data_IF_726114161634
#
_entry.id   IF_726114161634
#
_cell.length_a   1.000
_cell.length_b   1.000
_cell.length_c   1.000
_cell.angle_alpha   90.00
_cell.angle_beta   90.00
_cell.angle_gamma   90.00
#
_symmetry.space_group_name_H-M   'P 1'
#
loop_
_entity.id
_entity.type
_entity.pdbx_description
1 polymer ?
#
# COMPACT_ATOMS: atom_id res chain seq x y z
N UNK A 1 61.05 -14.96 6.99
CA UNK A 1 60.13 -13.92 6.93
C UNK A 1 60.26 -12.83 6.60
N UNK A 2 59.26 -12.49 5.59
CA UNK A 2 59.19 -11.41 5.27
C UNK A 2 57.33 -11.26 4.75
N UNK A 3 56.98 -9.58 6.31
CA UNK A 3 55.23 -9.48 6.31
C UNK A 3 54.76 -9.00 4.98
N UNK A 4 53.75 -8.84 4.36
CA UNK A 4 53.16 -8.32 4.00
C UNK A 4 51.68 -7.90 4.03
N UNK A 5 51.51 -7.17 4.54
CA UNK A 5 50.51 -6.50 5.35
C UNK A 5 49.79 -5.90 3.75
N UNK A 6 48.75 -6.67 3.29
CA UNK A 6 48.06 -6.19 1.83
C UNK A 6 46.95 -5.73 2.83
N UNK A 7 46.71 -4.46 2.35
CA UNK A 7 45.96 -3.73 1.98
C UNK A 7 44.11 -4.01 2.74
N UNK A 8 43.84 -2.82 3.86
CA UNK A 8 42.27 -2.75 3.87
C UNK A 8 41.27 -2.45 2.43
N UNK A 9 40.48 -3.13 2.22
CA UNK A 9 39.12 -2.87 1.67
C UNK A 9 37.93 -3.24 2.12
N UNK A 10 37.72 -2.42 3.08
CA UNK A 10 36.27 -1.66 3.78
C UNK A 10 35.72 -1.06 2.75
N UNK A 11 34.96 -1.09 1.95
CA UNK A 11 34.36 -0.52 0.64
C UNK A 11 33.18 0.52 1.83
N UNK A 12 33.44 1.38 2.06
CA UNK A 12 32.75 2.23 2.61
C UNK A 12 31.86 3.10 1.40
N UNK A 13 30.65 2.42 0.93
CA UNK A 13 29.74 3.22 0.45
C UNK A 13 28.57 3.80 0.89
N UNK A 14 29.28 5.08 1.61
CA UNK A 14 28.19 5.94 2.14
C UNK A 14 27.06 5.98 1.28
N UNK A 15 26.09 5.76 1.56
CA UNK A 15 24.32 5.57 1.49
C UNK A 15 24.48 7.03 0.94
N UNK A 16 24.55 7.42 -0.11
CA UNK A 16 24.41 8.74 0.07
C UNK A 16 22.88 9.46 0.47
N UNK A 17 23.35 10.59 1.26
CA UNK A 17 21.84 10.75 2.07
C UNK A 17 20.39 11.21 1.13
N UNK A 18 19.52 9.96 2.10
CA UNK A 18 18.60 10.11 1.15
C UNK A 18 17.77 11.34 1.76
N UNK A 19 17.76 12.16 -0.18
CA UNK A 19 17.30 13.23 -0.35
C UNK A 19 16.09 13.49 -0.10
N UNK A 20 15.55 13.98 1.18
CA UNK A 20 14.50 14.16 1.94
C UNK A 20 13.44 15.23 0.35
N UNK A 21 12.41 14.09 0.07
CA UNK A 21 11.47 14.84 -1.11
C UNK A 21 10.28 14.98 -0.61
N UNK A 22 10.30 16.36 -0.87
CA UNK A 22 8.86 17.42 -0.45
C UNK A 22 7.56 17.00 -1.36
N UNK A 23 6.77 16.61 -1.28
CA UNK A 23 5.58 16.78 -1.74
C UNK A 23 4.38 17.26 -1.43
N UNK A 24 3.28 17.86 -2.31
CA UNK A 24 2.13 18.57 -2.03
C UNK A 24 0.98 17.88 -3.18
N UNK A 25 0.06 17.04 -2.66
CA UNK A 25 -1.02 16.37 -2.97
C UNK A 25 -2.36 17.90 -3.54
N UNK A 26 -2.21 18.22 -4.72
CA UNK A 26 -3.08 19.15 -5.02
C UNK A 26 -4.59 18.77 -5.15
N UNK A 27 -4.64 18.06 -5.69
CA UNK A 27 -6.13 17.05 -5.72
C UNK A 27 -5.50 16.13 -6.21
N UNK A 28 -6.91 14.83 -5.75
CA UNK A 28 -7.27 13.59 -6.09
C UNK A 28 -7.97 13.16 -7.49
N UNK A 29 -7.29 12.67 -8.30
CA UNK A 29 -8.21 12.20 -9.17
C UNK A 29 -8.97 11.10 -9.12
N UNK A 30 -8.62 10.27 -8.83
CA UNK A 30 -9.22 8.64 -8.66
C UNK A 30 -8.47 7.40 -7.74
N UNK A 31 -8.68 6.45 -7.60
CA UNK A 31 -8.22 5.62 -7.23
C UNK A 31 -8.22 4.07 -8.72
N UNK A 32 -6.82 3.60 -8.74
CA UNK A 32 -7.08 2.56 -9.92
C UNK A 32 -7.28 1.49 -8.92
N UNK A 33 -6.42 1.20 -8.13
CA UNK A 33 -6.64 -0.09 -7.45
C UNK A 33 -5.92 0.34 -5.98
N UNK A 34 -7.10 -0.59 -5.16
CA UNK A 34 -6.33 -1.15 -3.62
C UNK A 34 -5.51 -2.11 -3.40
N UNK A 35 -4.90 -2.60 -2.82
CA UNK A 35 -4.11 -4.06 -2.27
C UNK A 35 -4.90 -4.34 -1.34
N UNK A 36 -4.13 -5.33 -0.85
CA UNK A 36 -4.80 -5.95 -0.03
C UNK A 36 -4.23 -5.57 1.65
N UNK A 37 -3.09 -5.01 1.37
CA UNK A 37 -2.47 -4.44 2.52
C UNK A 37 -3.00 -2.93 2.48
N UNK A 38 -4.08 -2.85 1.90
CA UNK A 38 -4.57 -1.56 2.37
C UNK A 38 -3.75 -0.17 1.52
N UNK A 39 -2.89 -0.47 0.35
CA UNK A 39 -2.24 0.75 -0.52
C UNK A 39 -2.63 0.78 -1.79
N UNK A 40 -3.40 2.16 -2.28
CA UNK A 40 -3.68 2.79 -2.78
C UNK A 40 -3.22 3.00 -4.18
N UNK A 41 -2.95 2.65 -5.25
CA UNK A 41 -2.54 3.00 -6.37
C UNK A 41 -4.07 4.08 -7.18
N UNK A 42 -3.36 5.30 -7.07
CA UNK A 42 -3.73 6.80 -7.00
C UNK A 42 -3.37 7.41 -8.56
N UNK A 43 -3.98 8.25 -8.92
CA UNK A 43 -3.94 9.47 -9.82
C UNK A 43 -4.19 10.15 -9.26
N UNK A 44 -2.79 11.23 -9.34
CA UNK A 44 -3.32 12.76 -8.49
C UNK A 44 -2.51 14.07 -8.96
N UNK A 45 -2.87 14.92 -8.72
CA UNK A 45 -2.02 16.53 -9.16
C UNK A 45 -1.30 16.64 -8.14
N UNK A 46 0.00 16.35 -8.14
CA UNK A 46 1.28 16.66 -6.96
C UNK A 46 2.55 17.31 -7.66
N UNK A 47 2.58 17.98 -6.69
CA UNK A 47 3.96 19.59 -7.10
C UNK A 47 4.78 18.68 -6.09
N UNK A 48 6.43 19.30 -6.34
CA UNK A 48 7.15 17.99 -6.03
C UNK A 48 8.40 19.36 -5.80
N UNK A 49 9.19 18.90 -4.85
CA UNK A 49 10.28 19.81 -4.53
C UNK A 49 10.04 21.45 -4.88
N UNK A 50 8.84 21.73 -4.77
CA UNK A 50 8.33 23.12 -5.22
C UNK A 50 8.17 23.10 -6.02
N UNK A 51 8.11 22.32 -7.22
CA UNK A 51 8.34 22.38 -8.92
C UNK A 51 6.23 22.28 -9.19
N UNK A 52 5.90 22.76 -10.68
CA UNK A 52 4.82 22.86 -11.14
C UNK A 52 4.19 21.34 -10.70
N UNK A 53 3.00 21.45 -10.23
CA UNK A 53 2.23 20.22 -10.21
C UNK A 53 1.71 19.61 -11.13
N UNK A 54 1.77 18.35 -11.15
CA UNK A 54 1.77 17.46 -12.48
C UNK A 54 0.92 16.18 -11.99
N UNK A 55 0.49 15.61 -13.21
CA UNK A 55 -0.61 14.19 -12.99
C UNK A 55 0.64 13.31 -12.18
N UNK A 56 0.61 12.56 -11.44
CA UNK A 56 1.09 11.28 -11.08
C UNK A 56 0.58 10.00 -10.43
N UNK A 57 1.31 9.34 -11.06
CA UNK A 57 0.42 7.86 -10.95
C UNK A 57 1.62 6.75 -10.11
N UNK A 58 1.00 6.40 -8.76
CA UNK A 58 1.48 5.55 -8.25
C UNK A 58 0.83 5.31 -6.75
N UNK A 59 1.53 3.95 -5.78
CA UNK A 59 0.79 3.70 -4.88
C UNK A 59 1.33 4.40 -3.61
N UNK A 60 0.44 4.60 -2.66
CA UNK A 60 0.42 4.90 -1.44
C UNK A 60 0.11 4.10 -0.47
N UNK A 61 0.68 4.34 0.76
CA UNK A 61 -0.34 3.82 2.05
C UNK A 61 -1.56 4.38 2.53
N UNK A 62 -2.26 4.13 3.09
CA UNK A 62 -3.56 4.97 3.68
C UNK A 62 -3.71 5.61 3.89
N UNK A 63 -2.64 6.06 4.51
CA UNK A 63 -2.02 7.75 5.79
C UNK A 63 -1.35 8.56 4.26
N UNK A 64 -1.21 8.03 3.53
CA UNK A 64 -0.62 8.72 2.69
C UNK A 64 0.80 10.00 2.67
N UNK A 65 1.74 8.69 3.52
CA UNK A 65 2.95 9.26 4.31
C UNK A 65 3.78 8.44 4.05
N UNK A 66 3.48 7.29 3.22
CA UNK A 66 4.50 6.23 2.26
C UNK A 66 4.29 6.43 0.77
N UNK A 67 5.36 6.22 0.19
CA UNK A 67 4.93 5.78 -1.21
C UNK A 67 6.00 5.18 -2.13
N UNK A 68 5.66 4.54 -3.19
CA UNK A 68 6.23 3.37 -3.78
C UNK A 68 6.84 4.36 -4.73
N UNK A 69 7.87 3.65 -5.75
CA UNK A 69 7.61 3.99 -7.41
C UNK A 69 6.99 4.03 -8.47
N UNK A 70 6.58 5.65 -8.60
CA UNK A 70 5.76 6.01 -9.47
C UNK A 70 6.14 6.45 -10.13
N UNK A 71 5.36 7.30 -10.97
CA UNK A 71 5.68 8.47 -12.78
C UNK A 71 4.90 9.57 -12.52
N UNK A 72 5.98 10.82 -12.71
CA UNK A 72 4.98 12.13 -12.84
C UNK A 72 5.37 12.57 -14.17
N UNK A 73 3.82 13.01 -14.90
CA UNK A 73 3.72 13.03 -16.52
C UNK A 73 3.50 14.72 -16.85
N UNK A 74 4.52 15.13 -17.28
CA UNK A 74 3.58 16.19 -18.12
C UNK A 74 2.63 16.58 -18.28
N UNK A 75 1.91 17.74 -18.61
CA UNK A 75 1.06 17.82 -19.23
C UNK A 75 0.79 17.41 -20.98
N UNK A 76 1.81 17.11 -21.45
CA UNK A 76 2.05 16.94 -22.87
C UNK A 76 2.09 15.20 -23.00
N UNK A 77 3.14 14.77 -22.04
CA UNK A 77 2.32 13.41 -22.12
C UNK A 77 1.26 12.36 -21.44
N UNK A 78 0.54 13.46 -20.42
CA UNK A 78 -0.70 13.43 -20.10
C UNK A 78 -1.66 13.27 -21.54
N UNK A 79 -1.65 14.28 -22.20
CA UNK A 79 -2.79 14.58 -23.19
C UNK A 79 -1.94 13.00 -24.10
N UNK A 80 -1.00 12.84 -24.21
CA UNK A 80 -0.67 11.82 -25.20
C UNK A 80 -0.72 10.17 -24.55
N UNK A 81 -1.18 10.21 -23.26
CA UNK A 81 -1.31 9.38 -22.78
C UNK A 81 -2.71 8.56 -22.75
N UNK A 82 -3.42 9.99 -22.92
CA UNK A 82 -4.55 9.86 -22.79
C UNK A 82 -5.67 9.64 -24.08
N UNK A 83 -4.99 10.09 -25.07
CA UNK A 83 -4.87 9.94 -26.94
C UNK A 83 -4.61 8.26 -26.84
N UNK A 84 -3.52 7.69 -26.16
CA UNK A 84 -3.57 6.45 -26.92
C UNK A 84 -3.93 5.40 -25.91
N UNK A 85 -4.96 5.71 -24.65
CA UNK A 85 -5.98 4.88 -23.92
C UNK A 85 -7.27 5.20 -24.58
N UNK A 86 -7.56 6.10 -24.95
CA UNK A 86 -8.87 6.52 -26.09
C UNK A 86 -8.82 5.34 -27.78
N UNK A 87 -7.38 5.64 -28.21
CA UNK A 87 -7.10 5.12 -28.90
C UNK A 87 -7.71 3.36 -29.30
N UNK A 88 -6.84 3.04 -27.56
CA UNK A 88 -6.85 1.44 -27.60
C UNK A 88 -8.04 0.62 -27.04
N UNK A 89 -8.90 1.80 -26.14
CA UNK A 89 -10.29 1.31 -25.78
C UNK A 89 -11.29 1.46 -26.95
N UNK A 90 -11.10 2.25 -28.07
CA UNK A 90 -11.89 2.23 -28.89
C UNK A 90 -11.74 1.79 -30.23
N UNK A 91 -10.50 0.88 -30.66
CA UNK A 91 -10.35 0.32 -31.55
C UNK A 91 -11.35 -1.47 -31.17
N UNK A 92 -12.34 -0.85 -30.10
CA UNK A 92 -13.03 -2.50 -30.02
C UNK A 92 -12.16 -3.64 -29.34
N UNK A 93 -11.06 -3.13 -28.61
CA UNK A 93 -10.56 -4.13 -27.57
C UNK A 93 -11.71 -4.21 -26.47
N UNK A 94 -12.64 -5.73 -26.51
CA UNK A 94 -14.11 -5.94 -25.47
C UNK A 94 -13.07 -5.86 -23.82
N UNK A 95 -14.02 -5.14 -23.51
CA UNK A 95 -13.42 -4.93 -21.72
C UNK A 95 -14.18 -6.27 -21.33
N UNK A 96 -13.80 -7.62 -21.42
CA UNK A 96 -14.47 -8.97 -21.49
C UNK A 96 -13.45 -9.84 -20.65
N UNK A 97 -11.85 -9.62 -20.75
CA UNK A 97 -11.51 -10.75 -20.28
C UNK A 97 -10.51 -10.22 -19.46
N UNK A 98 -11.01 -8.96 -18.00
CA UNK A 98 -10.32 -8.51 -17.43
C UNK A 98 -11.38 -8.63 -16.35
N UNK A 99 -11.84 -9.72 -16.08
CA UNK A 99 -12.65 -10.74 -15.04
C UNK A 99 -11.37 -11.87 -14.30
N UNK A 100 -11.07 -11.29 -13.30
CA UNK A 100 -9.78 -12.22 -12.48
C UNK A 100 -10.28 -13.47 -12.26
N UNK A 101 -9.25 -14.95 -12.56
CA UNK A 101 -9.21 -15.80 -12.26
C UNK A 101 -7.60 -15.72 -11.72
N UNK A 102 -7.52 -15.64 -10.37
CA UNK A 102 -6.33 -15.99 -9.66
C UNK A 102 -7.21 -16.98 -8.31
N UNK A 103 -7.15 -18.39 -9.11
CA UNK A 103 -7.02 -19.56 -7.84
C UNK A 103 -6.41 -20.60 -8.68
N UNK A 104 -5.51 -21.22 -7.85
CA UNK A 104 -5.29 -22.22 -7.75
C UNK A 104 -3.73 -23.34 -8.53
N UNK A 105 -2.87 -22.51 -8.49
CA UNK A 105 -1.96 -23.41 -9.10
C UNK A 105 -1.26 -23.86 -7.66
N UNK A 106 -1.29 -24.70 -7.35
CA UNK A 106 -0.86 -26.06 -6.66
C UNK A 106 -1.78 -27.25 -6.45
N UNK A 107 -0.42 -28.27 -6.54
CA UNK A 107 -0.90 -29.82 -6.25
C UNK A 107 -1.66 -30.36 -7.59
N UNK A 108 -0.70 -30.75 -8.47
CA UNK A 108 -0.64 -32.21 -9.38
C UNK A 108 -0.63 -33.38 -7.89
N UNK A 109 -1.60 -34.45 -7.68
CA UNK A 109 -2.18 -35.09 -6.86
C UNK A 109 -1.02 -35.85 -6.37
N UNK A 110 -1.38 -36.62 -5.82
CA UNK A 110 -1.21 -38.19 -5.04
C UNK A 110 -1.92 -38.83 -4.28
N UNK A 111 -2.35 -39.97 -4.31
CA UNK A 111 -3.22 -40.60 -3.74
C UNK A 111 -3.12 -40.90 -2.27
N UNK A 112 -4.48 -41.87 -1.98
CA UNK A 112 -4.79 -43.04 -0.45
C UNK A 112 -3.95 -42.43 0.56
N UNK A 113 -4.95 -42.33 1.79
CA UNK A 113 -5.03 -43.70 2.93
C UNK A 113 -6.10 -42.91 3.39
N UNK A 114 -7.50 -44.38 3.56
CA UNK A 114 -8.16 -43.94 4.69
C UNK A 114 -7.34 -44.66 5.76
N UNK A 115 -7.38 -45.08 6.89
CA UNK A 115 -7.50 -45.79 8.37
C UNK A 115 -8.23 -44.99 9.25
N UNK A 116 -9.49 -44.96 9.56
CA UNK A 116 -10.03 -45.06 11.23
C UNK A 116 -8.98 -44.84 12.46
N UNK A 117 -9.82 -43.55 13.05
CA UNK A 117 -10.49 -43.99 14.62
C UNK A 117 -11.55 -43.22 14.97
N UNK A 118 -12.44 -43.89 15.82
CA UNK A 118 -13.46 -43.21 16.92
C UNK A 118 -13.51 -42.12 17.39
N UNK A 119 -14.76 -41.17 18.02
CA UNK A 119 -15.19 -41.28 19.10
C UNK A 119 -14.48 -39.94 19.40
N UNK A 120 -16.52 -39.24 19.87
CA UNK A 120 -16.72 -38.43 21.03
C UNK A 120 -16.52 -37.10 20.81
N UNK A 121 -17.66 -36.17 21.49
CA UNK A 121 -18.32 -35.94 22.14
C UNK A 121 -17.74 -34.12 21.65
N UNK A 122 -18.16 -32.75 21.94
CA UNK A 122 -19.06 -31.65 22.50
C UNK A 122 -17.90 -31.36 23.42
N UNK A 123 -17.30 -30.35 23.65
CA UNK A 123 -18.09 -28.87 24.77
C UNK A 123 -18.55 -27.77 23.95
N UNK A 124 -20.09 -27.27 24.33
CA UNK A 124 -20.09 -26.05 24.56
C UNK A 124 -19.43 -25.09 25.39
N UNK A 125 -19.24 -23.55 24.53
CA UNK A 125 -18.99 -22.96 25.49
C UNK A 125 -18.07 -21.66 25.23
N UNK A 126 -18.64 -20.66 24.55
CA UNK A 126 -18.17 -18.96 24.86
C UNK A 126 -18.89 -18.31 25.61
N UNK A 127 -18.82 -18.24 26.76
CA UNK A 127 -19.18 -17.35 27.35
C UNK A 127 -18.76 -15.86 27.57
N UNK A 128 -20.26 -14.45 27.68
CA UNK A 128 -19.28 -13.11 26.92
C UNK A 128 -18.80 -12.54 28.72
N UNK A 129 -17.34 -12.12 28.57
CA UNK A 129 -17.56 -10.88 29.43
C UNK A 129 -16.65 -10.02 28.89
N UNK A 130 -16.49 -9.13 28.86
CA UNK A 130 -15.90 -7.63 28.42
C UNK A 130 -14.84 -7.00 29.36
N UNK A 131 -13.33 -7.01 29.54
CA UNK A 131 -12.86 -5.99 30.48
C UNK A 131 -13.26 -4.95 30.76
N UNK A 132 -13.68 -4.53 32.26
CA UNK A 132 -13.50 -3.12 32.55
C UNK A 132 -12.06 -2.45 32.98
N UNK A 133 -12.45 -1.33 32.81
CA UNK A 133 -11.87 -0.67 33.52
C UNK A 133 -10.71 0.15 33.39
N UNK A 134 -10.53 1.50 32.55
CA UNK A 134 -10.03 2.69 32.48
C UNK A 134 -10.30 4.08 31.83
N UNK A 135 -10.88 4.55 33.20
CA UNK A 135 -11.45 5.94 32.69
C UNK A 135 -10.54 6.87 33.03
N UNK A 136 -10.31 7.74 31.89
CA UNK A 136 -9.75 8.89 31.63
C UNK A 136 -10.51 9.82 32.71
N UNK A 137 -9.76 10.77 32.87
CA UNK A 137 -10.43 12.16 33.73
C UNK A 137 -10.82 13.06 32.92
N UNK A 138 -11.85 13.76 33.22
CA UNK A 138 -12.36 14.75 32.65
C UNK A 138 -11.65 16.20 33.32
N UNK A 139 -11.30 17.24 32.21
CA UNK A 139 -11.05 18.78 32.82
C UNK A 139 -12.16 19.38 33.36
N UNK A 140 -12.19 19.80 35.21
CA UNK A 140 -13.06 20.67 35.55
C UNK A 140 -13.69 21.86 34.51
N UNK A 141 -15.01 22.34 34.46
CA UNK A 141 -15.24 23.73 33.88
C UNK A 141 -16.05 24.39 35.26
N UNK A 142 -15.25 24.82 35.66
CA UNK A 142 -16.13 26.35 36.66
C UNK A 142 -17.06 26.72 35.84
N UNK A 143 -18.17 26.67 36.01
CA UNK A 143 -19.80 27.51 35.44
C UNK A 143 -20.43 28.09 37.34
N UNK A 144 -20.02 29.06 37.17
CA UNK A 144 -20.78 29.68 38.33
C UNK A 144 -21.95 30.05 37.51
N UNK A 145 -23.39 30.02 37.79
CA UNK A 145 -24.47 31.34 36.88
C UNK A 145 -24.35 32.42 38.26
N UNK A 146 -24.61 33.80 37.28
CA UNK A 146 -25.11 34.90 38.03
C UNK A 146 -26.39 34.79 38.58
N UNK A 147 -26.86 35.60 39.33
CA UNK A 147 -28.13 36.24 40.31
C UNK A 147 -28.95 35.48 41.03
#
# INVERSE_FOLDING_TARGET
MPGDQSQQRGGNYGRKRDKLVIFQIRRTIGTLSTSKSGWNKEVNIVAWNDRPARLDIREWNPERTRMSRGVALSDKETKKLMQILEEWYGMGHSVAEFSGEEESRSAVGVQNIEQSNKGVGEPQGYSSSPPSGNQLPLPETNNHPPS
#
